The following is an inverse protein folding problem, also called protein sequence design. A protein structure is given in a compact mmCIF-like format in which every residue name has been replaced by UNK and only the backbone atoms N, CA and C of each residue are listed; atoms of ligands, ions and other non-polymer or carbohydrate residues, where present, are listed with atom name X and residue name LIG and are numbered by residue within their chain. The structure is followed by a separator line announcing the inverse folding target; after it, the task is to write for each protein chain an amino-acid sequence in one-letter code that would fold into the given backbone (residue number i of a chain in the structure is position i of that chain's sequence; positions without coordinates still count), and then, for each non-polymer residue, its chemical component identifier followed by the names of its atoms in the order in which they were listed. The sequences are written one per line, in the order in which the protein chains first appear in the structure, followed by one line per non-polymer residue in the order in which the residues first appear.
data_IF_852566113517
#
_entry.id   IF_852566113517
#
_cell.length_a   1.000
_cell.length_b   1.000
_cell.length_c   1.000
_cell.angle_alpha   90.00
_cell.angle_beta   90.00
_cell.angle_gamma   90.00
#
_symmetry.space_group_name_H-M   'P 1'
#
loop_
_entity.id
_entity.type
_entity.pdbx_description
1 polymer ?
#
# COMPACT_ATOMS: atom_id res chain seq x y z
N UNK A 1 -19.68 12.85 -1.65
CA UNK A 1 -20.50 12.09 -1.68
C UNK A 1 -20.63 10.53 -2.24
N UNK A 2 -20.92 10.84 -3.59
CA UNK A 2 -21.56 10.00 -4.49
C UNK A 2 -19.95 9.13 -5.21
N UNK A 3 -19.07 9.70 -4.54
CA UNK A 3 -17.50 9.34 -5.40
C UNK A 3 -17.41 8.07 -3.55
N UNK A 4 -17.67 8.45 -2.59
CA UNK A 4 -17.64 7.66 -1.19
C UNK A 4 -18.15 6.40 -1.33
N UNK A 5 -19.58 6.20 -1.79
CA UNK A 5 -20.85 4.91 -1.82
C UNK A 5 -20.41 4.10 -3.24
N UNK A 6 -19.40 4.88 -4.44
CA UNK A 6 -19.34 4.02 -5.44
C UNK A 6 -18.01 2.67 -4.66
N UNK A 7 -16.60 3.84 -4.10
CA UNK A 7 -15.71 2.96 -3.83
C UNK A 7 -15.99 2.30 -2.45
N UNK A 8 -16.83 2.43 -1.64
CA UNK A 8 -17.30 1.52 -0.49
C UNK A 8 -17.91 0.30 -1.62
N UNK A 9 -18.93 0.79 -2.01
CA UNK A 9 -19.37 -0.57 -3.05
C UNK A 9 -18.42 -1.37 -3.63
N UNK A 10 -17.47 -1.29 -4.32
CA UNK A 10 -16.40 -1.43 -5.30
C UNK A 10 -15.81 -2.48 -4.30
N UNK A 11 -15.45 -2.13 -3.18
CA UNK A 11 -14.81 -2.51 -1.94
C UNK A 11 -15.23 -3.53 -1.62
N UNK A 12 -16.94 -3.87 -1.44
CA UNK A 12 -17.83 -4.41 -1.21
C UNK A 12 -17.63 -5.60 -2.23
N UNK A 13 -18.31 -5.39 -3.00
CA UNK A 13 -17.77 -6.59 -4.91
C UNK A 13 -16.77 -7.30 -4.58
N UNK A 14 -15.17 -6.21 -4.55
CA UNK A 14 -14.02 -6.82 -4.65
C UNK A 14 -13.98 -7.74 -3.27
N UNK A 15 -14.16 -7.14 -1.72
CA UNK A 15 -14.67 -8.46 -1.22
C UNK A 15 -15.45 -9.96 -2.11
N UNK A 16 -16.75 -9.62 -1.95
CA UNK A 16 -17.43 -10.55 -2.17
C UNK A 16 -17.12 -11.68 -3.17
N UNK A 17 -16.59 -11.35 -4.08
CA UNK A 17 -16.08 -12.69 -5.26
C UNK A 17 -14.96 -13.30 -4.64
N UNK A 18 -14.05 -13.14 -3.42
CA UNK A 18 -13.21 -14.15 -2.43
C UNK A 18 -14.25 -15.09 -1.97
N UNK A 19 -15.51 -15.25 -2.04
CA UNK A 19 -16.64 -15.77 -0.76
C UNK A 19 -16.66 -17.05 -1.77
N UNK A 20 -16.60 -17.35 -2.84
CA UNK A 20 -16.79 -18.92 -3.68
C UNK A 20 -15.93 -20.18 -2.37
N UNK A 21 -16.58 -20.43 -1.58
CA UNK A 21 -16.32 -21.68 -0.98
C UNK A 21 -16.53 -22.87 -1.74
N UNK A 22 -15.88 -23.24 -2.34
CA UNK A 22 -15.65 -24.34 -3.03
C UNK A 22 -15.51 -25.29 -1.36
N UNK A 23 -16.18 -26.24 -1.61
CA UNK A 23 -15.62 -27.31 -0.49
C UNK A 23 -14.09 -27.45 -1.03
N UNK A 24 -13.66 -27.61 0.01
CA UNK A 24 -11.91 -28.01 0.32
C UNK A 24 -12.20 -29.45 0.50
N UNK A 25 -11.88 -29.93 -0.96
CA UNK A 25 -11.94 -31.07 -1.35
C UNK A 25 -10.63 -32.22 -0.42
N UNK A 26 -11.05 -33.14 0.51
CA UNK A 26 -9.80 -33.39 1.31
C UNK A 26 -9.21 -34.43 0.73
N UNK A 27 -7.93 -34.31 0.13
CA UNK A 27 -7.16 -35.59 -0.73
C UNK A 27 -7.25 -36.47 -0.62
N UNK A 28 -7.95 -37.27 -0.77
CA UNK A 28 -7.57 -39.11 -0.62
C UNK A 28 -9.06 -39.44 0.35
N UNK A 29 -9.89 -38.66 1.02
CA UNK A 29 -11.03 -38.92 1.48
C UNK A 29 -11.77 -39.92 0.81
N UNK A 30 -12.17 -39.57 -0.65
CA UNK A 30 -12.48 -40.52 -1.93
C UNK A 30 -12.21 -41.91 -1.53
N UNK A 31 -10.63 -42.13 -1.52
CA UNK A 31 -10.14 -43.19 -1.16
C UNK A 31 -10.25 -44.10 0.49
N UNK A 32 -9.92 -43.05 1.35
CA UNK A 32 -10.37 -43.71 2.92
C UNK A 32 -11.55 -44.51 2.88
N UNK A 33 -12.63 -43.79 2.05
CA UNK A 33 -14.16 -44.27 2.53
C UNK A 33 -14.49 -45.66 1.53
N UNK A 34 -14.21 -45.33 -0.06
CA UNK A 34 -14.25 -46.62 -0.28
C UNK A 34 -13.74 -48.27 0.16
N UNK A 35 -12.51 -47.87 1.10
CA UNK A 35 -12.25 -48.95 2.12
C UNK A 35 -13.30 -49.61 2.98
N UNK A 36 -13.10 -51.05 2.95
CA UNK A 36 -14.59 -51.76 3.49
C UNK A 36 -13.92 -52.19 4.40
N UNK A 37 -12.67 -52.70 4.85
CA UNK A 37 -11.93 -53.15 5.99
C UNK A 37 -12.13 -52.04 6.95
N UNK A 38 -12.34 -52.35 8.07
CA UNK A 38 -11.98 -51.35 9.41
C UNK A 38 -11.18 -50.71 9.38
N UNK A 39 -10.36 -51.65 9.99
CA UNK A 39 -8.53 -51.31 10.36
C UNK A 39 -8.34 -50.38 9.02
N UNK A 40 -7.99 -50.72 7.86
CA UNK A 40 -7.26 -50.36 6.75
C UNK A 40 -8.66 -48.57 6.86
N UNK A 41 -9.16 -48.70 6.92
CA UNK A 41 -10.12 -46.90 6.67
C UNK A 41 -9.71 -46.54 7.68
N UNK A 42 -9.70 -47.00 8.70
CA UNK A 42 -9.11 -46.51 10.27
C UNK A 42 -7.62 -45.54 9.95
N UNK A 43 -6.59 -46.49 9.55
CA UNK A 43 -5.44 -46.05 8.95
C UNK A 43 -5.61 -45.09 7.87
N UNK A 44 -6.26 -44.89 7.08
CA UNK A 44 -5.95 -44.02 5.66
C UNK A 44 -6.52 -42.92 6.41
N UNK A 45 -7.59 -42.86 7.37
CA UNK A 45 -8.39 -41.37 8.02
C UNK A 45 -7.26 -41.32 9.16
N UNK A 46 -6.38 -41.85 9.89
CA UNK A 46 -5.60 -40.90 10.55
C UNK A 46 -4.11 -40.56 9.50
N UNK A 47 -3.81 -41.25 8.68
CA UNK A 47 -3.04 -40.93 8.08
C UNK A 47 -3.17 -38.96 7.04
N UNK A 48 -4.49 -39.19 6.60
CA UNK A 48 -5.03 -38.21 6.19
C UNK A 48 -5.43 -37.03 6.83
N UNK A 49 -5.87 -36.99 8.07
CA UNK A 49 -6.23 -35.71 9.35
C UNK A 49 -4.22 -35.50 9.90
N UNK A 50 -3.21 -36.63 9.78
CA UNK A 50 -2.08 -36.04 9.95
C UNK A 50 -1.47 -35.20 8.64
N UNK A 51 -1.54 -35.81 7.54
CA UNK A 51 -1.36 -34.20 6.62
C UNK A 51 -1.69 -33.40 6.67
N UNK A 52 -3.49 -33.20 6.73
CA UNK A 52 -4.13 -32.05 6.97
C UNK A 52 -3.96 -31.31 8.27
N UNK A 53 -3.78 -31.88 8.81
CA UNK A 53 -2.85 -30.82 10.63
C UNK A 53 -1.59 -30.51 10.33
N UNK A 54 -0.77 -31.29 9.23
CA UNK A 54 0.80 -30.69 9.00
C UNK A 54 0.63 -29.44 7.85
N UNK A 55 -0.22 -29.68 6.97
CA UNK A 55 -0.55 -28.57 5.95
C UNK A 55 -0.95 -27.00 6.63
N UNK A 56 -2.56 -27.54 7.52
CA UNK A 56 -3.07 -26.11 8.26
C UNK A 56 -1.61 -25.46 8.84
N UNK A 57 -0.99 -26.40 9.40
CA UNK A 57 0.26 -25.74 10.38
C UNK A 57 1.21 -25.27 9.21
N UNK A 58 1.33 -25.46 8.30
CA UNK A 58 2.66 -25.04 7.21
C UNK A 58 2.07 -23.39 6.63
N UNK A 59 0.48 -23.80 6.27
CA UNK A 59 -0.64 -22.60 5.61
C UNK A 59 -0.40 -21.73 7.09
N UNK A 60 -0.48 -21.47 8.26
CA UNK A 60 -0.72 -20.53 9.65
C UNK A 60 0.58 -20.21 9.30
N UNK A 61 1.44 -20.84 9.47
CA UNK A 61 3.07 -20.49 9.80
C UNK A 61 3.08 -19.44 8.13
N UNK A 62 2.96 -19.92 7.07
CA UNK A 62 3.55 -19.22 5.89
C UNK A 62 2.55 -17.73 5.84
N UNK A 63 1.04 -17.66 6.18
CA UNK A 63 0.41 -16.67 6.36
C UNK A 63 1.00 -15.81 7.64
N UNK A 64 1.46 -16.43 8.88
CA UNK A 64 1.99 -15.39 9.66
C UNK A 64 3.34 -14.30 9.16
N UNK A 65 4.22 -15.40 8.52
CA UNK A 65 5.12 -14.61 7.85
C UNK A 65 4.83 -13.53 7.02
N UNK A 66 4.00 -13.73 6.35
CA UNK A 66 3.54 -12.74 5.50
C UNK A 66 3.11 -11.65 6.17
N UNK A 67 2.18 -11.50 7.37
CA UNK A 67 1.59 -10.72 8.02
C UNK A 67 2.89 -9.68 8.52
N UNK A 68 3.69 -10.49 8.95
CA UNK A 68 5.20 -9.86 9.71
C UNK A 68 6.21 -9.06 8.54
N UNK A 69 6.12 -9.85 7.42
CA UNK A 69 6.60 -8.96 6.32
C UNK A 69 5.78 -7.79 5.88
N UNK A 70 4.63 -8.32 5.76
CA UNK A 70 3.63 -7.02 5.39
C UNK A 70 3.63 -5.39 6.45
N UNK A 71 3.69 -6.42 8.34
CA UNK A 71 3.58 -4.77 9.00
C UNK A 71 5.11 -4.30 8.83
N UNK A 72 6.24 -4.97 8.67
CA UNK A 72 7.59 -4.71 8.09
C UNK A 72 7.42 -3.32 7.15
N UNK A 73 6.87 -3.62 6.27
CA UNK A 73 6.48 -2.40 5.11
C UNK A 73 5.86 -1.21 5.32
N UNK A 74 4.73 -1.91 6.46
CA UNK A 74 4.25 -0.62 6.43
C UNK A 74 4.71 0.12 7.50
N UNK A 75 5.47 -0.06 8.43
CA UNK A 75 6.60 0.83 9.36
C UNK A 75 7.67 1.71 8.54
N UNK A 76 7.91 1.17 7.67
CA UNK A 76 8.69 1.91 6.48
C UNK A 76 8.30 2.50 5.48
N UNK A 77 6.89 2.26 5.43
CA UNK A 77 5.87 3.37 4.34
C UNK A 77 5.87 4.87 5.09
N UNK A 78 5.54 4.22 6.99
CA UNK A 78 5.15 5.03 7.96
C UNK A 78 6.13 6.27 8.24
N UNK A 79 7.34 5.72 8.20
CA UNK A 79 8.90 6.49 8.71
C UNK A 79 8.71 7.58 6.89
N UNK A 80 8.57 6.81 5.85
CA UNK A 80 8.62 7.56 4.58
C UNK A 80 7.78 8.68 4.37
N UNK A 81 6.52 8.71 4.88
CA UNK A 81 5.78 9.24 4.95
C UNK A 81 5.56 10.89 5.78
N UNK A 82 6.10 10.23 7.17
CA UNK A 82 6.90 11.00 8.14
C UNK A 82 8.01 12.12 7.72
N UNK A 83 8.56 11.49 7.03
CA UNK A 83 9.87 12.48 6.24
C UNK A 83 9.10 13.31 5.05
N UNK A 84 8.39 12.93 4.53
CA UNK A 84 7.85 13.44 3.43
C UNK A 84 6.96 14.59 3.78
N UNK A 85 6.28 14.34 4.50
CA UNK A 85 5.40 15.39 5.48
C UNK A 85 6.14 16.40 5.61
N UNK A 86 7.47 16.57 6.51
CA UNK A 86 8.70 17.14 6.59
C UNK A 86 9.31 18.13 5.81
N UNK A 87 9.69 17.08 4.80
CA UNK A 87 10.09 18.28 3.52
C UNK A 87 9.15 19.17 2.99
N UNK A 88 7.50 18.58 2.71
CA UNK A 88 6.60 19.64 2.45
C UNK A 88 6.15 20.47 3.29
N UNK A 89 6.29 20.22 4.74
CA UNK A 89 6.64 21.52 5.47
C UNK A 89 7.77 22.69 5.57
N UNK A 90 8.93 21.97 5.57
CA UNK A 90 10.02 22.79 5.26
C UNK A 90 10.10 23.45 3.68
N UNK A 91 9.26 22.97 2.66
CA UNK A 91 9.18 23.79 1.44
C UNK A 91 8.28 25.01 1.56
N UNK A 92 6.77 24.29 1.87
CA UNK A 92 6.08 25.48 2.22
C UNK A 92 6.25 26.82 3.42
N UNK A 93 7.46 26.53 3.90
CA UNK A 93 7.49 27.53 4.90
C UNK A 93 8.98 28.40 4.11
N UNK A 94 9.80 28.08 3.47
CA UNK A 94 10.51 28.30 2.25
C UNK A 94 9.92 29.20 0.92
N UNK A 95 8.63 28.74 0.64
CA UNK A 95 8.11 29.49 -0.36
C UNK A 95 7.22 30.82 0.33
N UNK A 96 6.59 30.38 1.66
CA UNK A 96 6.21 31.79 2.39
C UNK A 96 6.99 32.85 2.63
N UNK A 97 8.04 32.72 2.91
CA UNK A 97 9.07 33.55 3.11
C UNK A 97 9.98 34.03 1.98
N UNK A 98 9.99 33.78 0.74
CA UNK A 98 10.11 34.12 -0.54
C UNK A 98 9.12 34.79 -0.94
N UNK A 99 8.07 34.15 -0.78
CA UNK A 99 6.71 35.38 -1.03
C UNK A 99 6.73 36.27 -0.38
N UNK A 100 7.08 36.70 1.17
CA UNK A 100 7.22 37.99 1.63
C UNK A 100 8.31 38.67 1.41
N UNK A 101 9.15 38.10 0.84
CA UNK A 101 10.43 38.69 0.52
C UNK A 101 10.15 39.29 -0.86
N UNK A 102 9.79 38.71 -2.07
CA UNK A 102 9.20 38.99 -2.93
C UNK A 102 8.35 40.48 -2.66
N UNK A 103 7.43 40.44 -2.03
CA UNK A 103 6.30 41.36 -1.70
C UNK A 103 6.71 43.07 -1.17
N UNK A 104 8.16 42.60 0.18
CA UNK A 104 8.77 43.34 0.85
C UNK A 104 9.83 44.29 -0.61
N UNK A 105 10.15 43.73 -1.50
CA UNK A 105 11.24 44.39 -3.01
C UNK A 105 10.48 45.32 -3.42
N UNK A 106 9.03 44.67 -3.91
CA UNK A 106 8.38 45.26 -4.76
C UNK A 106 7.46 46.80 -4.31
N UNK A 107 7.75 47.61 -2.63
CA UNK A 107 7.71 48.22 -2.39
C UNK A 107 8.58 49.53 -2.42
N UNK A 108 9.85 49.32 -2.94
CA UNK A 108 10.65 50.02 -3.14
C UNK A 108 10.99 51.06 -4.46
N UNK A 109 10.70 52.41 -4.50
CA UNK A 109 10.21 52.88 -5.61
C UNK A 109 11.64 52.79 -6.33
N UNK A 110 11.16 52.33 -7.94
CA UNK A 110 11.93 52.64 -9.02
C UNK A 110 12.86 53.97 -9.05
N UNK A 111 14.13 53.93 -8.40
CA UNK A 111 14.71 55.73 -8.54
C UNK A 111 14.80 55.75 -10.55
N UNK A 112 13.78 56.72 -10.54
CA UNK A 112 14.34 57.60 -11.76
C UNK A 112 16.13 57.85 -11.45
N UNK A 113 16.87 57.21 -12.25
CA UNK A 113 18.11 58.54 -12.99
C UNK A 113 18.09 58.07 -14.66
N UNK A 114 17.24 59.44 -15.31
CA UNK A 114 18.23 60.01 -16.59
C UNK A 114 18.46 59.01 -17.71
N UNK A 115 18.31 58.74 -18.83
CA UNK A 115 18.93 58.78 -20.07
C UNK A 115 18.52 60.80 -20.21
N UNK A 116 19.55 61.24 -21.07
CA UNK A 116 19.77 60.67 -22.45
C UNK A 116 21.33 61.14 -22.93
N UNK A 117 21.66 60.44 -23.98
CA UNK A 117 22.07 61.06 -25.56
C UNK A 117 22.93 59.28 -25.68
N UNK A 118 22.79 59.96 -27.29
CA UNK A 118 23.12 59.15 -27.97
C UNK A 118 24.45 60.02 -28.93
N UNK A 119 26.06 58.68 -28.96
CA UNK A 119 26.30 58.94 -30.26
C UNK A 119 27.23 57.84 -30.90
N UNK A 120 26.75 58.33 -31.85
CA UNK A 120 27.14 57.47 -33.04
C UNK A 120 28.85 56.82 -33.22
N UNK A 121 29.03 56.02 -33.89
CA UNK A 121 30.29 55.27 -33.82
C UNK A 121 30.56 54.19 -34.68
N UNK A 122 30.01 54.19 -36.48
CA UNK A 122 30.53 52.81 -37.39
C UNK A 122 31.90 52.70 -37.28
N UNK A 123 32.85 51.37 -37.08
CA UNK A 123 33.65 50.87 -38.13
C UNK A 123 33.90 49.88 -37.62
#
# INVERSE_FOLDING_TARGET
MFARIAVALLALIALGVVGTAHAQDVPGIEICTVEKTMERRTSCLQSNVDFLQKTVNKLTSDHQQKLDAANRQIESLKSLVASLQKLVADQQAGQLKLTEDLKKKADAPPAKDAAPAAKDGTK
#
